data_IF_025839704192
#
_entry.id   IF_025839704192
#
_cell.length_a   1.000
_cell.length_b   1.000
_cell.length_c   1.000
_cell.angle_alpha   90.00
_cell.angle_beta   90.00
_cell.angle_gamma   90.00
#
_symmetry.space_group_name_H-M   'P 1'
#
loop_
_entity.id
_entity.type
_entity.pdbx_description
1 polymer ?
#
# COMPACT_ATOMS: atom_id res chain seq x y z
N UNK A 1 -6.06 -2.92 -7.92
CA UNK A 1 -5.45 -4.38 -7.27
C UNK A 1 -4.24 -4.36 -7.94
N UNK A 2 -2.95 -3.76 -7.51
CA UNK A 2 -1.79 -4.09 -8.07
C UNK A 2 -0.91 -4.10 -6.79
N UNK A 3 0.43 -4.84 -7.52
CA UNK A 3 2.24 -4.87 -6.76
C UNK A 3 2.71 -4.17 -7.22
N UNK A 4 2.95 -3.13 -6.18
CA UNK A 4 4.15 -2.36 -6.51
C UNK A 4 5.78 -2.55 -5.85
N UNK A 5 5.41 -3.57 -5.12
CA UNK A 5 7.14 -4.16 -4.33
C UNK A 5 7.31 -3.35 -3.90
N UNK A 6 9.02 -3.24 -3.21
CA UNK A 6 9.42 -2.06 -2.70
C UNK A 6 10.87 -2.02 -3.08
N UNK A 7 11.85 -0.95 -2.70
CA UNK A 7 13.35 -1.18 -3.20
C UNK A 7 13.66 -1.49 -4.36
N UNK A 8 14.94 -1.69 -4.97
CA UNK A 8 15.02 -1.08 -6.39
C UNK A 8 13.88 -1.06 -7.53
N UNK A 9 12.89 -2.28 -7.12
CA UNK A 9 11.45 -2.40 -7.78
C UNK A 9 10.45 -1.27 -7.96
N UNK A 10 10.89 -0.66 -6.67
CA UNK A 10 9.32 0.31 -6.38
C UNK A 10 9.28 1.58 -7.79
N UNK A 11 10.77 2.11 -7.89
CA UNK A 11 10.49 3.51 -9.09
C UNK A 11 9.92 2.73 -9.88
N UNK A 12 10.65 1.80 -10.78
CA UNK A 12 9.98 1.20 -11.78
C UNK A 12 8.60 1.29 -12.00
N UNK A 13 7.77 0.05 -11.32
CA UNK A 13 6.79 -0.17 -10.69
C UNK A 13 5.46 1.07 -10.70
N UNK A 14 5.87 2.05 -10.20
CA UNK A 14 5.50 3.49 -9.84
C UNK A 14 5.56 3.90 -11.25
N UNK A 15 6.10 4.23 -11.43
CA UNK A 15 6.25 5.18 -13.31
C UNK A 15 5.60 4.43 -14.38
N UNK A 16 5.23 3.24 -14.08
CA UNK A 16 4.65 2.46 -14.60
C UNK A 16 3.14 2.50 -14.47
N UNK A 17 2.47 2.64 -13.03
CA UNK A 17 1.44 2.48 -13.05
C UNK A 17 1.10 4.10 -13.77
N UNK A 18 1.76 4.90 -13.12
CA UNK A 18 1.55 6.55 -12.77
C UNK A 18 1.68 7.04 -14.00
N UNK A 19 1.63 6.19 -15.29
CA UNK A 19 1.85 6.57 -16.62
C UNK A 19 -0.01 6.86 -17.32
N UNK A 20 -0.23 6.23 -16.01
CA UNK A 20 -2.14 5.39 -17.35
C UNK A 20 -3.19 5.42 -16.00
N UNK A 21 -2.67 5.13 -14.39
CA UNK A 21 -3.62 5.46 -13.60
C UNK A 21 -3.83 6.63 -12.93
N UNK A 22 -5.05 6.95 -12.66
CA UNK A 22 -5.00 8.24 -11.17
C UNK A 22 -4.97 8.05 -9.98
N UNK A 23 -5.54 6.42 -9.67
CA UNK A 23 -5.37 5.99 -8.71
C UNK A 23 -5.44 4.83 -8.43
N UNK A 24 -4.43 3.79 -7.61
CA UNK A 24 -5.22 2.49 -7.43
C UNK A 24 -5.03 1.35 -6.01
N UNK A 25 -5.63 0.37 -5.94
CA UNK A 25 -5.34 0.03 -4.79
C UNK A 25 -4.18 -1.06 -4.84
N UNK A 26 -3.28 -0.76 -3.49
CA UNK A 26 -2.01 -1.06 -3.40
C UNK A 26 -2.01 -2.74 -2.34
N UNK A 27 -1.47 -3.40 -2.94
CA UNK A 27 -1.36 -4.72 -1.67
C UNK A 27 -0.58 -4.86 -0.83
N UNK A 28 -1.02 -5.42 0.27
CA UNK A 28 -0.10 -4.77 1.76
C UNK A 28 1.19 -6.60 1.57
N UNK A 29 1.20 -6.98 0.72
CA UNK A 29 2.10 -8.68 0.79
C UNK A 29 3.62 -8.00 0.87
N UNK A 30 4.11 -7.41 1.04
CA UNK A 30 6.06 -7.19 1.15
C UNK A 30 5.93 -8.07 2.32
N UNK A 31 7.88 -7.96 2.34
CA UNK A 31 7.99 -9.14 3.12
C UNK A 31 9.53 -7.81 4.32
N UNK A 32 8.67 -7.64 5.03
CA UNK A 32 7.36 -8.10 5.96
C UNK A 32 6.48 -7.39 5.04
N UNK A 33 5.36 -8.09 5.57
CA UNK A 33 3.75 -7.35 5.36
C UNK A 33 3.51 -6.06 5.72
N UNK A 34 2.64 -5.19 4.92
CA UNK A 34 2.04 -3.99 5.48
C UNK A 34 0.78 -4.55 6.50
N UNK A 35 0.82 -4.22 8.23
CA UNK A 35 0.01 -4.97 9.01
C UNK A 35 -0.90 -3.62 9.68
N UNK A 36 -0.01 -2.38 9.83
CA UNK A 36 -0.89 -1.38 10.30
C UNK A 36 -1.01 -0.14 9.97
N UNK A 37 -1.67 1.14 10.18
CA UNK A 37 -1.40 2.49 9.33
C UNK A 37 -0.47 3.06 9.17
N UNK A 38 0.73 2.68 10.49
CA UNK A 38 2.06 3.46 10.49
C UNK A 38 2.55 2.63 9.69
N UNK A 39 2.51 1.64 9.13
CA UNK A 39 3.64 0.90 8.10
C UNK A 39 3.11 1.36 6.71
N UNK A 40 1.65 1.38 6.63
CA UNK A 40 0.93 1.80 5.01
C UNK A 40 1.26 3.16 5.25
N UNK A 41 1.64 4.00 5.92
CA UNK A 41 2.27 5.55 5.31
C UNK A 41 3.48 5.16 5.35
N UNK A 42 4.16 4.60 5.78
CA UNK A 42 5.87 4.87 5.68
C UNK A 42 6.00 3.80 4.36
N UNK A 43 5.09 2.61 3.69
CA UNK A 43 4.88 2.42 1.87
C UNK A 43 4.06 3.26 1.36
N UNK A 44 3.72 3.77 1.48
CA UNK A 44 2.97 5.37 0.98
C UNK A 44 4.12 6.38 0.48
N UNK A 45 4.50 6.85 1.85
CA UNK A 45 5.86 7.84 1.56
C UNK A 45 6.83 7.41 -0.10
N UNK A 46 7.42 5.95 0.63
CA UNK A 46 8.76 5.41 -0.48
C UNK A 46 7.49 5.52 -1.81
N UNK A 47 6.54 4.99 -2.13
CA UNK A 47 5.80 5.41 -3.62
C UNK A 47 5.29 6.90 -3.87
N UNK A 48 4.98 7.26 -2.94
CA UNK A 48 5.21 9.10 -3.16
C UNK A 48 6.20 9.28 -3.81
N UNK A 49 7.94 9.27 -3.83
CA UNK A 49 8.95 9.11 -3.49
C UNK A 49 9.49 8.82 -4.54
N UNK A 50 8.68 7.84 -4.98
CA UNK A 50 9.40 7.30 -6.53
C UNK A 50 8.30 7.29 -7.74
N UNK A 51 7.32 8.33 -7.21
CA UNK A 51 6.10 8.89 -8.48
C UNK A 51 6.98 10.16 -9.35
N UNK A 52 6.72 9.75 -10.24
CA UNK A 52 7.00 10.98 -11.44
C UNK A 52 6.72 11.98 -11.44
N UNK A 53 7.39 13.30 -11.54
CA UNK A 53 7.02 14.38 -11.47
C UNK A 53 6.33 15.01 -12.45
N UNK A 54 5.66 15.78 -11.56
CA UNK A 54 3.71 16.46 -12.46
C UNK A 54 2.78 15.12 -12.02
N UNK A 55 3.30 13.67 -11.78
CA UNK A 55 2.34 12.84 -11.89
C UNK A 55 0.74 12.66 -10.74
N UNK A 56 0.19 12.69 -11.19
CA UNK A 56 -1.49 13.08 -10.10
C UNK A 56 -1.65 11.59 -9.70
N UNK A 57 -1.09 10.59 -9.59
CA UNK A 57 -0.69 8.92 -9.22
C UNK A 57 -1.13 9.20 -7.97
N UNK A 58 -2.30 8.65 -7.13
CA UNK A 58 -2.72 8.30 -5.82
C UNK A 58 -2.85 6.81 -5.44
N UNK A 59 -1.98 6.60 -4.27
CA UNK A 59 -1.92 5.24 -4.30
C UNK A 59 -3.04 5.08 -3.19
N UNK A 60 -3.97 3.94 -3.47
CA UNK A 60 -5.06 3.58 -1.97
C UNK A 60 -4.83 2.30 -1.11
N UNK A 61 -3.93 2.93 -0.04
CA UNK A 61 -3.56 1.48 0.76
C UNK A 61 -4.34 0.55 1.05
N UNK A 62 -3.82 -0.89 2.13
CA UNK A 62 -4.23 -1.68 1.98
C UNK A 62 -3.56 -2.59 2.92
N UNK A 63 -4.26 -2.85 4.60
CA UNK A 63 -3.42 -3.79 5.65
C UNK A 63 -4.02 -4.95 4.81
N UNK A 64 -2.39 -5.88 5.46
CA UNK A 64 -2.46 -7.29 5.69
C UNK A 64 -3.28 -8.25 6.77
N UNK A 65 -4.56 -8.58 6.15
CA UNK A 65 -5.16 -9.47 7.45
C UNK A 65 -4.35 -10.23 8.46
N UNK A 66 -4.21 -10.17 9.73
CA UNK A 66 -3.27 -11.18 10.39
C UNK A 66 -4.07 -11.98 11.58
N UNK A 67 -4.26 -13.09 12.46
CA UNK A 67 -4.42 -13.14 13.19
C UNK A 67 -4.04 -12.37 14.67
N UNK A 68 -3.05 -11.29 14.35
CA UNK A 68 -3.08 -10.23 15.29
C UNK A 68 -3.57 -8.71 14.78
N UNK A 69 -4.44 -9.18 13.95
CA UNK A 69 -5.03 -7.61 13.44
C UNK A 69 -6.24 -7.44 14.70
N UNK A 70 -6.10 -6.32 15.23
CA UNK A 70 -6.76 -6.25 16.26
C UNK A 70 -8.04 -5.10 15.46
N UNK A 71 -9.25 -4.79 15.83
CA UNK A 71 -10.56 -4.13 15.51
C UNK A 71 -9.90 -2.17 15.66
N UNK A 72 -9.11 -2.25 16.26
CA UNK A 72 -8.16 -0.52 16.79
C UNK A 72 -7.24 -0.10 15.68
N UNK A 73 -6.68 -1.17 15.35
CA UNK A 73 -5.66 -1.20 13.87
C UNK A 73 -6.65 -0.65 12.81
N UNK A 74 -7.83 -1.58 12.94
CA UNK A 74 -8.57 -0.94 11.77
C UNK A 74 -9.46 0.31 11.56
N UNK A 75 -9.89 0.78 12.58
CA UNK A 75 -10.24 2.24 13.28
C UNK A 75 -9.17 3.34 12.64
N UNK A 76 -7.85 3.36 13.80
CA UNK A 76 -6.87 3.91 13.25
C UNK A 76 -6.49 4.21 11.68
N UNK A 77 -6.35 2.69 10.81
CA UNK A 77 -6.41 3.11 9.30
C UNK A 77 -7.38 3.48 8.92
N UNK A 78 -8.40 3.03 9.42
CA UNK A 78 -9.76 4.43 8.36
C UNK A 78 -9.32 5.70 9.15
N UNK A 79 -9.36 6.13 10.13
CA UNK A 79 -9.21 7.24 10.33
C UNK A 79 -7.52 8.02 9.56
N UNK A 80 -6.82 7.38 9.74
CA UNK A 80 -5.70 8.23 8.42
C UNK A 80 -6.11 8.68 7.22
N UNK A 81 -7.75 8.01 6.75
CA UNK A 81 -7.89 9.05 4.96
C UNK A 81 -7.49 7.83 4.21
N UNK A 82 -6.37 7.32 4.44
CA UNK A 82 -5.21 6.66 2.76
C UNK A 82 -5.29 5.24 2.82
N UNK A 83 -5.94 4.44 4.22
CA UNK A 83 -5.86 3.33 4.10
C UNK A 83 -7.59 3.09 3.58
N UNK A 84 -7.68 2.29 2.29
CA UNK A 84 -9.21 1.99 1.80
C UNK A 84 -9.58 0.76 1.80
N UNK A 85 -8.84 -0.51 2.17
CA UNK A 85 -9.07 -1.73 2.34
C UNK A 85 -8.34 -2.67 3.43
N UNK A 86 -8.53 -3.64 3.57
CA UNK A 86 -7.98 -4.62 4.40
C UNK A 86 -7.78 -5.93 3.38
N UNK A 87 -6.53 -6.28 3.18
CA UNK A 87 -6.97 -7.96 1.97
C UNK A 87 -6.12 -9.13 3.18
N UNK A 88 -7.58 -10.24 3.18
CA UNK A 88 -6.34 -12.00 3.55
C UNK A 88 -6.14 -12.52 2.62
N UNK A 89 -5.18 -13.34 3.30
CA UNK A 89 -4.58 -14.03 1.96
C UNK A 89 -4.69 -15.81 2.97
N UNK A 90 -5.01 -16.50 1.64
CA UNK A 90 -4.57 -17.87 2.41
C UNK A 90 -3.31 -18.41 3.41
N UNK A 91 -3.61 -18.97 4.15
CA UNK A 91 -2.48 -19.42 5.51
C UNK A 91 -1.42 -19.60 4.06
N UNK A 92 0.14 -19.51 4.38
CA UNK A 92 1.21 -19.98 3.91
C UNK A 92 1.30 -19.76 2.27
N UNK A 93 0.46 -18.35 1.46
CA UNK A 93 1.27 -17.78 0.40
C UNK A 93 2.17 -16.41 0.68
#
# INVERSE_FOLDING_TARGET
HIHLRDGAVLPHTVADVARTFGRAIIMPNLVPPVRNAQQADAYRQRILAARPAGSRFEPLMVLYLTDQTTPEDIRTAKASGFVHAAKLYPAGA
#
